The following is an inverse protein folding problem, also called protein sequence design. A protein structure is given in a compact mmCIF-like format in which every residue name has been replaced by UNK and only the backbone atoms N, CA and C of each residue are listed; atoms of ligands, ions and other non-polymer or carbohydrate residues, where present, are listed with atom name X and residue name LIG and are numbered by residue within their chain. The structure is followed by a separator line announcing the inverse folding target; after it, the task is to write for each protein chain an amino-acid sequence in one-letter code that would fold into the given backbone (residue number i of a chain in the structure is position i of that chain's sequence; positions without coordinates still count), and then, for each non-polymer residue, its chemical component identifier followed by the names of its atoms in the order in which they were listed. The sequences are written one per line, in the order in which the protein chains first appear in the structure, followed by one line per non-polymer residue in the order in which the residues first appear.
data_IF_823315783457
#
_entry.id   IF_823315783457
#
_cell.length_a   1.000
_cell.length_b   1.000
_cell.length_c   1.000
_cell.angle_alpha   90.00
_cell.angle_beta   90.00
_cell.angle_gamma   90.00
#
_symmetry.space_group_name_H-M   'P 1'
#
loop_
_entity.id
_entity.type
_entity.pdbx_description
1 polymer ?
#
# COMPACT_ATOMS: atom_id res chain seq x y z
N UNK A 1 -45.40 24.95 -52.18
CA UNK A 1 -44.02 23.51 -52.02
C UNK A 1 -43.49 24.15 -50.51
N UNK A 2 -43.42 23.23 -49.41
CA UNK A 2 -42.90 23.29 -47.97
C UNK A 2 -42.85 23.92 -47.72
N UNK A 3 -43.46 25.08 -46.09
CA UNK A 3 -42.80 25.39 -45.03
C UNK A 3 -42.25 24.66 -44.11
N UNK A 4 -41.11 24.67 -43.76
CA UNK A 4 -40.36 23.68 -42.81
C UNK A 4 -40.53 24.19 -41.26
N UNK A 5 -41.46 23.48 -40.76
CA UNK A 5 -42.33 24.03 -39.52
C UNK A 5 -40.72 23.04 -38.73
N UNK A 6 -39.68 23.92 -37.67
CA UNK A 6 -38.71 23.94 -36.98
C UNK A 6 -39.31 23.44 -35.63
N UNK A 7 -39.56 22.51 -35.46
CA UNK A 7 -39.60 21.48 -34.01
C UNK A 7 -38.44 21.84 -33.01
N UNK A 8 -38.43 22.80 -32.11
CA UNK A 8 -37.83 23.03 -30.75
C UNK A 8 -37.99 21.59 -30.13
N UNK A 9 -37.14 20.57 -30.16
CA UNK A 9 -37.17 19.51 -28.91
C UNK A 9 -36.23 20.36 -27.62
N UNK A 10 -37.17 19.82 -26.29
CA UNK A 10 -37.36 20.33 -25.30
C UNK A 10 -35.24 20.07 -24.82
N UNK A 11 -34.98 21.66 -24.04
CA UNK A 11 -33.81 21.65 -23.80
C UNK A 11 -33.41 20.53 -22.72
N UNK A 12 -32.40 19.54 -22.93
CA UNK A 12 -31.68 19.02 -21.97
C UNK A 12 -31.12 19.63 -21.00
N UNK A 13 -31.74 19.71 -19.58
CA UNK A 13 -32.23 20.58 -18.47
C UNK A 13 -30.61 19.35 -17.91
N UNK A 14 -30.10 20.48 -17.38
CA UNK A 14 -29.01 20.19 -16.93
C UNK A 14 -29.40 19.59 -15.34
N UNK A 15 -28.83 19.14 -14.42
CA UNK A 15 -29.20 18.92 -13.28
C UNK A 15 -28.37 19.84 -12.66
N UNK A 16 -28.39 20.81 -11.65
CA UNK A 16 -28.00 22.12 -10.71
C UNK A 16 -26.79 21.45 -10.85
N UNK A 17 -25.69 22.24 -10.32
CA UNK A 17 -24.07 21.72 -10.03
C UNK A 17 -24.59 21.77 -8.14
N UNK A 18 -23.58 20.97 -8.07
CA UNK A 18 -23.73 20.31 -6.12
C UNK A 18 -23.51 21.33 -5.61
N UNK A 19 -24.13 21.68 -4.43
CA UNK A 19 -23.83 22.52 -3.56
C UNK A 19 -22.05 22.80 -2.85
N UNK A 20 -21.09 23.52 -2.60
CA UNK A 20 -20.45 23.40 -1.49
C UNK A 20 -20.68 22.35 -0.54
N UNK A 21 -21.43 22.55 0.12
CA UNK A 21 -22.14 21.87 1.41
C UNK A 21 -21.98 20.36 1.17
N UNK A 22 -23.16 20.10 -0.18
CA UNK A 22 -23.04 18.43 -0.13
C UNK A 22 -21.83 18.20 -0.92
N UNK A 23 -20.80 18.62 -1.56
CA UNK A 23 -19.63 18.15 -1.63
C UNK A 23 -18.97 17.83 -0.69
N UNK A 24 -18.67 18.36 0.17
CA UNK A 24 -17.80 18.68 1.44
C UNK A 24 -19.03 17.42 2.49
N UNK A 25 -19.97 16.79 2.55
CA UNK A 25 -21.25 16.26 3.09
C UNK A 25 -20.58 14.33 2.57
N UNK A 26 -20.55 14.40 1.23
CA UNK A 26 -19.90 13.18 0.67
C UNK A 26 -18.65 12.85 0.74
N UNK A 27 -17.64 13.97 0.88
CA UNK A 27 -16.38 13.60 1.10
C UNK A 27 -16.47 13.29 2.67
N UNK A 28 -16.62 14.04 3.61
CA UNK A 28 -17.09 13.59 4.69
C UNK A 28 -17.65 11.87 5.03
N UNK A 29 -18.05 11.51 4.20
CA UNK A 29 -18.76 10.22 3.84
C UNK A 29 -18.19 9.26 3.24
N UNK A 30 -17.49 9.45 2.52
CA UNK A 30 -16.33 8.98 2.01
C UNK A 30 -14.99 8.52 3.01
N UNK A 31 -14.53 9.91 4.17
CA UNK A 31 -13.67 9.77 5.03
C UNK A 31 -14.36 8.47 6.03
N UNK A 32 -15.45 8.48 6.24
CA UNK A 32 -15.86 7.06 7.30
C UNK A 32 -15.94 6.43 6.85
N UNK A 33 -16.14 5.93 5.22
CA UNK A 33 -16.43 4.77 4.57
C UNK A 33 -15.10 3.92 4.42
N UNK A 34 -13.99 5.22 4.22
CA UNK A 34 -12.59 4.75 4.05
C UNK A 34 -11.88 3.93 5.95
N UNK A 35 -12.16 4.98 6.35
CA UNK A 35 -11.38 4.35 7.66
C UNK A 35 -12.53 3.22 8.67
N UNK A 36 -13.70 2.68 7.75
CA UNK A 36 -14.14 1.79 8.28
C UNK A 36 -13.75 0.08 7.93
N UNK A 37 -13.70 0.54 6.30
CA UNK A 37 -13.39 -0.30 5.65
C UNK A 37 -11.61 -1.09 5.16
N UNK A 38 -10.62 0.30 6.47
CA UNK A 38 -9.14 -0.14 6.34
C UNK A 38 -8.93 -1.34 7.42
N UNK A 39 -9.77 -1.74 8.18
CA UNK A 39 -9.92 -2.43 9.08
C UNK A 39 -8.70 -3.69 9.39
N UNK A 40 -8.86 -4.47 8.04
CA UNK A 40 -8.19 -5.71 7.57
C UNK A 40 -6.49 -5.40 6.72
N UNK A 41 -6.92 -3.83 6.60
CA UNK A 41 -5.56 -3.58 5.80
C UNK A 41 -5.91 -3.78 3.84
N UNK A 42 -6.67 -4.13 3.74
CA UNK A 42 -7.17 -4.76 2.24
C UNK A 42 -7.39 -3.44 1.49
N UNK A 43 -6.87 -3.69 0.23
CA UNK A 43 -6.70 -2.46 -0.79
C UNK A 43 -8.42 -2.44 -1.19
N UNK A 44 -9.36 -1.40 -0.70
CA UNK A 44 -10.66 -1.13 -0.71
C UNK A 44 -10.87 -0.69 -2.09
N UNK A 45 -11.96 -0.62 -2.60
CA UNK A 45 -12.83 -0.90 -3.99
C UNK A 45 -12.91 0.41 -4.49
N UNK A 46 -12.02 1.18 -5.29
CA UNK A 46 -12.97 2.22 -6.07
C UNK A 46 -14.52 2.50 -6.14
N UNK A 47 -14.77 1.05 -6.78
CA UNK A 47 -16.17 0.59 -7.17
C UNK A 47 -17.07 0.83 -5.79
N UNK A 48 -16.67 -0.02 -4.43
CA UNK A 48 -17.71 -0.10 -3.63
C UNK A 48 -17.45 1.37 -2.71
N UNK A 49 -16.63 2.12 -2.94
CA UNK A 49 -16.79 3.37 -2.48
C UNK A 49 -17.62 4.24 -3.13
N UNK A 50 -17.69 3.98 -4.65
CA UNK A 50 -18.97 5.08 -5.25
C UNK A 50 -20.15 4.63 -4.90
N UNK A 51 -20.27 3.21 -4.75
CA UNK A 51 -21.75 2.49 -4.61
C UNK A 51 -22.37 2.89 -3.38
N UNK A 52 -21.58 2.88 -2.15
CA UNK A 52 -21.86 3.11 -0.64
C UNK A 52 -21.62 4.96 -0.22
N UNK A 53 -21.38 5.70 -1.29
CA UNK A 53 -21.07 7.15 -0.56
C UNK A 53 -21.87 7.83 -1.58
N UNK A 54 -21.63 7.75 -2.83
CA UNK A 54 -21.96 8.64 -3.92
C UNK A 54 -23.36 8.08 -4.92
N UNK A 55 -23.80 6.50 -4.24
CA UNK A 55 -24.89 6.44 -4.70
C UNK A 55 -25.13 5.79 -6.32
N UNK A 56 -23.96 5.67 -6.98
CA UNK A 56 -23.29 5.63 -8.22
C UNK A 56 -23.38 6.99 -8.56
N UNK A 57 -23.50 8.21 -8.41
CA UNK A 57 -23.65 9.74 -8.81
C UNK A 57 -22.14 9.88 -9.41
N UNK A 58 -21.84 9.64 -10.70
CA UNK A 58 -20.19 9.47 -11.36
C UNK A 58 -19.86 10.99 -11.38
N UNK A 59 -20.58 12.07 -11.30
CA UNK A 59 -20.38 13.40 -11.56
C UNK A 59 -20.16 13.65 -10.23
N UNK A 60 -18.96 14.41 -10.14
CA UNK A 60 -18.18 14.64 -9.11
C UNK A 60 -17.30 13.26 -8.06
N UNK A 61 -16.89 12.31 -8.95
CA UNK A 61 -16.70 11.54 -7.97
C UNK A 61 -15.22 12.10 -7.39
N UNK A 62 -14.51 12.31 -8.76
CA UNK A 62 -13.31 12.89 -8.15
C UNK A 62 -13.25 14.04 -7.30
N UNK A 63 -13.65 15.08 -7.73
CA UNK A 63 -13.43 16.37 -6.58
C UNK A 63 -13.88 15.32 -5.46
N UNK A 64 -14.87 14.53 -4.62
CA UNK A 64 -15.10 14.07 -3.97
C UNK A 64 -14.03 13.23 -3.32
N UNK A 65 -13.30 12.55 -3.58
CA UNK A 65 -11.96 11.54 -3.17
C UNK A 65 -10.63 12.44 -3.36
N UNK A 66 -10.57 13.78 -3.85
CA UNK A 66 -9.90 14.43 -3.49
C UNK A 66 -9.95 15.25 -2.20
N UNK A 67 -11.26 15.92 -2.19
CA UNK A 67 -11.15 16.57 -1.05
C UNK A 67 -11.39 15.30 0.31
N UNK A 68 -11.99 14.34 0.37
CA UNK A 68 -11.54 13.05 1.11
C UNK A 68 -9.80 12.69 1.48
N UNK A 69 -9.51 12.48 0.56
CA UNK A 69 -7.91 12.75 0.79
C UNK A 69 -7.38 13.72 0.95
N UNK A 70 -7.40 14.79 0.81
CA UNK A 70 -7.28 15.88 1.59
C UNK A 70 -7.38 16.18 3.26
N UNK A 71 -8.97 15.41 3.31
CA UNK A 71 -9.36 15.65 4.57
C UNK A 71 -8.62 14.52 5.91
N UNK A 72 -8.52 13.39 4.93
CA UNK A 72 -7.66 12.28 5.49
C UNK A 72 -6.02 12.61 5.98
N UNK A 73 -5.52 13.33 5.12
CA UNK A 73 -4.10 14.09 5.55
C UNK A 73 -4.30 14.87 6.27
N UNK A 74 -4.96 15.79 6.48
CA UNK A 74 -5.17 17.12 7.37
C UNK A 74 -5.68 16.58 8.40
N UNK A 75 -6.43 16.16 9.00
CA UNK A 75 -7.34 15.61 10.02
C UNK A 75 -6.58 14.44 10.81
N UNK A 76 -6.37 13.40 10.05
CA UNK A 76 -5.81 12.07 10.66
C UNK A 76 -4.43 11.84 10.17
N UNK A 77 -3.72 12.43 9.36
CA UNK A 77 -2.29 12.28 8.89
C UNK A 77 -2.28 10.67 8.16
N UNK A 78 -3.03 10.76 7.03
CA UNK A 78 -3.22 9.16 6.74
C UNK A 78 -3.47 10.03 5.35
N UNK A 79 -2.51 9.22 4.63
CA UNK A 79 -2.37 9.33 2.89
C UNK A 79 -3.66 8.27 2.53
N UNK A 80 -3.89 8.56 1.50
CA UNK A 80 -5.12 7.85 -0.01
C UNK A 80 -4.17 7.44 -0.89
N UNK A 81 -3.63 6.03 -0.63
CA UNK A 81 -2.40 6.12 -1.83
C UNK A 81 -3.35 5.10 -2.75
N UNK A 82 -3.36 5.31 -4.32
CA UNK A 82 -3.83 4.47 -5.42
C UNK A 82 -2.91 3.24 -5.73
N UNK A 83 -3.89 1.85 -5.42
CA UNK A 83 -2.39 0.80 -5.44
C UNK A 83 -2.05 0.65 -7.56
N UNK A 84 -2.46 1.37 -7.97
CA UNK A 84 -1.47 1.09 -9.40
C UNK A 84 -2.84 0.31 -10.00
N UNK A 85 -3.76 -0.32 -9.98
CA UNK A 85 -4.34 -1.33 -10.10
C UNK A 85 -5.62 -1.55 -11.33
N UNK A 86 -5.24 -1.55 -12.20
CA UNK A 86 -5.72 -1.25 -13.84
C UNK A 86 -7.00 -2.51 -14.45
N UNK A 87 -7.87 -2.65 -14.84
CA UNK A 87 -8.52 -1.62 -14.61
C UNK A 87 -9.26 -1.19 -13.80
N UNK A 88 -9.55 -2.03 -12.46
CA UNK A 88 -10.02 -1.43 -11.09
C UNK A 88 -8.89 -0.94 -10.01
N UNK A 89 -9.03 0.14 -10.32
CA UNK A 89 -8.29 1.37 -9.03
C UNK A 89 -9.23 0.62 -7.32
N UNK A 90 -7.79 0.10 -6.71
CA UNK A 90 -8.53 0.72 -5.13
C UNK A 90 -7.22 1.11 -4.46
N UNK A 91 -7.69 1.54 -3.48
CA UNK A 91 -6.84 2.45 -2.33
C UNK A 91 -6.33 1.72 -0.70
N UNK A 92 -5.66 2.16 -0.64
CA UNK A 92 -4.85 1.85 0.67
C UNK A 92 -4.72 3.43 1.09
N UNK A 93 -4.79 2.89 2.90
CA UNK A 93 -4.57 3.87 3.72
C UNK A 93 -3.66 3.68 4.22
N UNK A 94 -2.45 4.74 4.02
CA UNK A 94 -1.08 4.80 4.34
C UNK A 94 -0.63 5.55 5.84
N UNK A 95 -0.43 5.44 6.69
CA UNK A 95 0.01 6.26 7.82
C UNK A 95 1.25 7.05 8.02
N UNK A 96 1.29 8.18 7.42
CA UNK A 96 2.32 9.24 7.53
C UNK A 96 2.76 9.54 8.65
N UNK A 97 2.44 9.44 9.94
CA UNK A 97 3.35 9.83 11.09
C UNK A 97 4.10 8.78 11.77
N UNK A 98 5.13 9.53 10.47
CA UNK A 98 6.53 8.45 11.19
C UNK A 98 7.00 8.14 12.77
N UNK A 99 6.17 8.78 13.92
CA UNK A 99 6.54 8.73 15.01
C UNK A 99 5.38 8.49 16.11
N UNK A 100 4.46 7.99 15.88
CA UNK A 100 3.72 7.00 17.00
C UNK A 100 3.32 5.82 16.43
N UNK A 101 4.75 4.80 16.83
CA UNK A 101 4.64 3.66 16.66
C UNK A 101 3.47 3.08 18.26
N UNK A 102 3.11 3.84 18.73
CA UNK A 102 2.44 3.05 19.85
C UNK A 102 0.25 3.20 19.38
N UNK A 103 0.45 3.91 18.29
CA UNK A 103 -0.40 3.88 17.00
C UNK A 103 -0.92 3.19 15.85
N UNK A 104 0.88 2.99 15.26
CA UNK A 104 1.24 2.08 14.02
C UNK A 104 0.54 0.97 14.78
N UNK A 105 0.82 0.31 15.41
CA UNK A 105 -0.04 -0.89 16.00
C UNK A 105 -2.03 -0.98 15.38
N UNK A 106 -1.84 -0.62 14.27
CA UNK A 106 -3.08 -0.67 13.72
C UNK A 106 -2.80 -1.88 12.51
N UNK A 107 -3.52 -2.91 13.27
CA UNK A 107 -4.01 -4.24 12.19
C UNK A 107 -2.96 -5.82 12.23
N UNK A 108 -2.08 -5.24 11.48
CA UNK A 108 -1.63 -6.14 11.69
C UNK A 108 -1.04 -6.95 13.08
N UNK A 109 -1.19 -7.84 13.27
CA UNK A 109 -0.86 -9.01 14.24
C UNK A 109 0.69 -8.84 15.16
N UNK A 110 1.58 -9.31 16.14
CA UNK A 110 2.72 -9.05 16.34
C UNK A 110 3.58 -10.19 15.17
N UNK A 111 2.72 -11.33 15.28
CA UNK A 111 3.43 -12.48 13.88
C UNK A 111 3.45 -12.19 13.26
N UNK A 112 2.60 -11.19 12.61
CA UNK A 112 2.54 -10.29 11.00
C UNK A 112 3.77 -9.52 10.70
N UNK A 113 4.11 -8.53 12.61
CA UNK A 113 4.89 -7.90 12.00
C UNK A 113 6.19 -8.52 12.14
N UNK A 114 6.47 -9.22 12.96
CA UNK A 114 7.39 -10.44 13.19
C UNK A 114 8.23 -10.75 12.05
N UNK A 115 7.43 -11.35 11.29
CA UNK A 115 7.81 -12.07 10.18
C UNK A 115 7.93 -11.10 8.57
N UNK A 116 6.89 -9.96 8.58
CA UNK A 116 7.35 -8.81 7.47
C UNK A 116 8.61 -8.38 8.03
N UNK A 117 9.00 -8.13 9.22
CA UNK A 117 10.52 -7.40 9.34
C UNK A 117 10.95 -8.83 8.64
N UNK A 118 11.32 -9.64 9.22
CA UNK A 118 12.01 -10.82 8.53
C UNK A 118 12.07 -11.11 6.80
N UNK A 119 11.05 -11.05 6.19
CA UNK A 119 10.93 -11.16 4.77
C UNK A 119 11.36 -9.89 4.08
N UNK A 120 11.36 -8.59 4.35
CA UNK A 120 11.09 -7.39 4.12
C UNK A 120 12.66 -7.06 4.41
N UNK A 121 13.63 -7.47 5.38
CA UNK A 121 15.05 -7.95 5.52
C UNK A 121 15.76 -8.16 4.38
N UNK A 122 15.34 -9.66 4.26
CA UNK A 122 15.92 -10.83 3.37
C UNK A 122 16.09 -10.10 2.17
N UNK A 123 14.88 -9.31 1.39
CA UNK A 123 14.74 -8.79 0.20
C UNK A 123 15.47 -7.57 0.05
N UNK A 124 15.80 -6.61 1.14
CA UNK A 124 16.47 -5.31 1.07
C UNK A 124 18.05 -5.86 1.12
N UNK A 125 17.86 -7.48 1.95
CA UNK A 125 19.69 -7.70 2.08
C UNK A 125 19.86 -8.11 0.75
N UNK A 126 19.29 -9.24 0.22
CA UNK A 126 19.73 -9.94 -1.04
C UNK A 126 19.54 -9.15 -2.56
N UNK A 127 18.60 -7.75 -2.58
CA UNK A 127 18.57 -6.82 -3.50
C UNK A 127 19.74 -5.87 -3.47
N UNK A 128 20.74 -5.86 -2.42
CA UNK A 128 21.52 -5.20 -2.43
C UNK A 128 20.97 -3.39 -1.93
N UNK A 129 19.78 -3.42 -1.67
CA UNK A 129 19.11 -1.88 -1.06
C UNK A 129 18.48 -1.38 -2.29
N UNK A 130 18.12 -2.60 -3.34
CA UNK A 130 16.74 -2.36 -4.57
C UNK A 130 15.67 -2.45 -4.31
N UNK A 131 15.13 -2.68 -3.21
CA UNK A 131 13.67 -3.45 -3.03
C UNK A 131 12.78 -2.61 -3.30
N UNK A 132 12.51 -1.60 -4.05
CA UNK A 132 11.91 -0.95 -4.91
C UNK A 132 11.65 -1.84 -6.31
N UNK A 133 12.85 -2.17 -6.67
CA UNK A 133 12.98 -2.44 -8.34
C UNK A 133 12.94 -4.11 -8.31
N UNK A 134 13.67 -4.38 -7.43
CA UNK A 134 14.10 -6.41 -7.55
C UNK A 134 13.57 -6.66 -6.36
N UNK A 135 13.42 -8.40 -6.53
CA UNK A 135 12.92 -9.17 -5.56
C UNK A 135 13.91 -10.41 -5.56
N UNK A 136 13.09 -11.56 -4.52
CA UNK A 136 14.13 -12.49 -4.74
C UNK A 136 13.07 -13.44 -4.63
N UNK A 137 14.28 -14.86 -5.85
CA UNK A 137 12.64 -15.94 -5.91
C UNK A 137 12.10 -16.38 -5.02
N UNK A 138 11.08 -16.66 -4.66
CA UNK A 138 9.97 -17.19 -3.73
C UNK A 138 10.09 -18.24 -3.85
N UNK A 139 11.70 -19.57 -3.73
CA UNK A 139 11.91 -20.50 -3.55
C UNK A 139 12.95 -20.32 -2.25
N UNK A 140 13.93 -19.10 -3.01
CA UNK A 140 14.91 -18.54 -2.06
C UNK A 140 14.65 -18.19 -0.71
N UNK A 141 13.40 -17.31 -0.71
CA UNK A 141 12.70 -17.14 0.10
C UNK A 141 12.39 -17.84 0.90
N UNK A 142 11.23 -19.13 0.41
CA UNK A 142 10.81 -19.59 1.59
C UNK A 142 12.10 -20.96 1.67
N UNK A 143 13.42 -21.15 1.20
CA UNK A 143 14.45 -22.02 1.90
C UNK A 143 15.18 -21.25 3.00
N UNK A 144 15.03 -19.74 2.82
CA UNK A 144 15.93 -18.60 4.14
C UNK A 144 14.56 -18.77 5.25
N UNK A 145 13.50 -18.63 4.97
CA UNK A 145 12.67 -18.82 6.15
C UNK A 145 13.00 -20.64 7.25
N UNK A 146 12.83 -21.65 6.27
CA UNK A 146 13.49 -22.61 6.82
C UNK A 146 14.74 -22.90 7.71
N UNK A 147 15.61 -22.26 6.88
CA UNK A 147 17.05 -21.50 7.71
C UNK A 147 16.12 -21.63 9.27
N UNK A 148 15.58 -20.65 9.50
CA UNK A 148 15.19 -20.38 10.85
C UNK A 148 14.04 -20.90 11.28
N UNK A 149 13.74 -22.20 10.90
CA UNK A 149 12.95 -22.92 11.60
C UNK A 149 11.92 -22.85 11.11
N UNK A 150 11.38 -21.86 10.53
CA UNK A 150 9.75 -20.91 9.83
C UNK A 150 9.59 -22.24 8.47
N UNK A 151 8.86 -22.99 8.70
CA UNK A 151 8.61 -23.70 7.22
C UNK A 151 6.93 -23.10 6.66
N UNK A 152 6.93 -22.96 5.51
CA UNK A 152 5.58 -22.36 5.09
C UNK A 152 4.35 -23.26 5.12
N UNK A 153 5.15 -24.33 4.92
CA UNK A 153 3.90 -25.50 4.75
C UNK A 153 3.45 -26.12 6.19
N UNK A 154 4.08 -26.05 6.80
CA UNK A 154 3.86 -26.39 8.54
C UNK A 154 3.24 -25.41 9.54
N UNK A 155 2.54 -25.70 10.36
CA UNK A 155 2.23 -24.97 11.62
C UNK A 155 3.74 -24.75 12.57
N UNK A 156 3.73 -23.85 12.82
CA UNK A 156 4.96 -22.78 13.42
C UNK A 156 4.64 -22.76 15.11
N UNK A 157 5.65 -22.94 15.99
CA UNK A 157 4.79 -22.96 17.69
C UNK A 157 4.60 -21.29 17.56
N UNK A 158 5.28 -20.65 17.15
CA UNK A 158 5.03 -18.73 17.21
C UNK A 158 4.10 -18.63 15.93
N UNK A 159 4.56 -18.90 15.38
CA UNK A 159 3.79 -18.26 13.90
C UNK A 159 2.71 -18.33 13.56
N UNK A 160 2.22 -19.85 14.23
CA UNK A 160 1.17 -20.77 13.78
C UNK A 160 1.05 -21.40 12.39
N UNK A 161 -0.03 -20.88 11.94
CA UNK A 161 -0.30 -21.04 10.46
C UNK A 161 -0.14 -20.26 9.61
N UNK A 162 1.89 -20.22 8.81
CA UNK A 162 2.78 -19.19 8.39
C UNK A 162 1.86 -19.19 6.85
N UNK A 163 1.54 -20.13 6.24
CA UNK A 163 0.93 -20.12 5.30
C UNK A 163 -0.02 -18.59 4.75
N UNK A 164 -0.92 -18.39 5.99
CA UNK A 164 -2.23 -17.96 5.87
C UNK A 164 -1.34 -16.54 6.55
N UNK A 165 -0.32 -16.66 7.51
CA UNK A 165 0.13 -15.33 7.64
C UNK A 165 0.66 -14.37 5.88
N UNK A 166 1.52 -15.56 5.32
CA UNK A 166 1.70 -14.86 4.43
C UNK A 166 0.84 -14.56 3.02
N UNK A 167 -0.27 -14.85 3.19
CA UNK A 167 -1.30 -14.54 2.36
C UNK A 167 -2.24 -13.51 3.01
N UNK A 168 -2.06 -12.84 3.89
CA UNK A 168 -2.40 -11.53 4.58
C UNK A 168 -1.32 -10.70 4.40
N UNK A 169 -0.34 -10.25 4.54
CA UNK A 169 0.97 -10.03 4.10
C UNK A 169 0.67 -9.38 2.54
N UNK A 170 0.45 -10.53 1.71
CA UNK A 170 0.51 -9.82 0.38
C UNK A 170 -1.11 -9.34 -0.16
N UNK A 171 -2.16 -10.06 0.90
CA UNK A 171 -3.62 -9.18 0.84
C UNK A 171 -3.35 -7.61 1.09
N UNK A 172 -2.73 -7.44 1.63
CA UNK A 172 -2.75 -6.13 2.61
C UNK A 172 -1.78 -5.37 1.89
N UNK A 173 -0.80 -5.50 0.61
CA UNK A 173 0.02 -4.74 -0.21
C UNK A 173 1.29 -4.31 0.65
N UNK A 174 1.81 -5.75 1.32
CA UNK A 174 3.30 -5.37 2.05
C UNK A 174 4.22 -6.18 1.44
N UNK A 175 3.83 -7.48 0.52
CA UNK A 175 4.89 -7.98 -0.27
C UNK A 175 4.03 -8.33 -1.49
N UNK A 176 4.36 -7.93 -2.91
CA UNK A 176 4.17 -8.11 -3.90
C UNK A 176 4.93 -9.61 -4.55
N UNK A 177 3.99 -10.07 -5.10
CA UNK A 177 4.80 -11.44 -5.89
C UNK A 177 4.39 -11.42 -7.41
N UNK A 178 5.43 -11.01 -7.94
CA UNK A 178 5.57 -10.96 -9.99
C UNK A 178 6.53 -12.25 -10.21
N UNK A 179 5.33 -12.45 -11.45
CA UNK A 179 6.08 -13.64 -12.28
C UNK A 179 6.89 -13.24 -12.92
N UNK A 180 7.99 -14.17 -13.12
CA UNK A 180 9.39 -14.33 -13.51
C UNK A 180 9.06 -14.56 -14.97
N UNK A 181 9.78 -13.90 -16.22
CA UNK A 181 9.46 -14.31 -17.30
C UNK A 181 10.31 -15.10 -18.08
N UNK A 182 9.99 -16.25 -18.79
CA UNK A 182 10.49 -17.57 -19.87
C UNK A 182 10.96 -18.24 -18.05
N UNK A 183 10.31 -18.73 -17.67
CA UNK A 183 10.41 -19.52 -16.61
C UNK A 183 9.66 -21.21 -16.62
N UNK A 184 10.20 -21.92 -16.44
CA UNK A 184 9.71 -23.67 -16.73
C UNK A 184 10.22 -24.45 -15.43
N UNK A 185 9.19 -25.31 -14.85
CA UNK A 185 7.85 -24.48 -14.93
C UNK A 185 7.86 -22.60 -14.19
N UNK A 186 6.77 -22.28 -14.00
CA UNK A 186 6.80 -20.48 -14.15
C UNK A 186 7.22 -19.94 -12.28
N UNK A 187 8.06 -19.41 -12.23
CA UNK A 187 8.92 -18.72 -10.82
C UNK A 187 7.95 -17.64 -10.77
N UNK A 188 8.52 -17.05 -9.57
CA UNK A 188 7.71 -15.94 -8.59
C UNK A 188 8.89 -14.97 -7.90
N UNK A 189 9.08 -13.63 -8.48
CA UNK A 189 9.28 -13.25 -6.95
C UNK A 189 8.79 -12.14 -6.44
N UNK A 190 9.31 -12.36 -4.73
CA UNK A 190 8.83 -11.70 -3.63
C UNK A 190 9.15 -10.48 -3.74
N UNK A 191 8.85 -9.06 -4.25
CA UNK A 191 9.30 -7.79 -3.75
C UNK A 191 8.68 -7.17 -2.59
N UNK A 192 9.18 -5.43 -2.05
CA UNK A 192 8.47 -4.96 -1.31
C UNK A 192 7.11 -4.62 -1.90
N UNK A 193 6.09 -4.62 -1.70
CA UNK A 193 4.80 -4.13 -1.54
C UNK A 193 4.63 -2.86 -1.84
N UNK A 194 3.47 -1.87 -2.33
CA UNK A 194 3.35 -0.40 -2.05
C UNK A 194 3.11 -0.53 -1.00
N UNK A 195 2.21 -1.04 -0.03
CA UNK A 195 2.38 -0.65 1.42
C UNK A 195 3.38 -0.60 2.20
N UNK A 196 4.05 -1.67 2.27
CA UNK A 196 5.58 -1.68 2.75
C UNK A 196 6.82 -0.33 2.16
N UNK A 197 6.49 -0.31 1.39
CA UNK A 197 7.39 1.55 0.59
C UNK A 197 6.95 2.13 0.99
N UNK A 198 5.82 2.72 1.47
CA UNK A 198 4.99 3.81 2.12
C UNK A 198 5.00 3.79 3.49
N UNK A 199 5.28 2.53 3.89
CA UNK A 199 4.85 2.87 5.72
C UNK A 199 6.17 2.57 6.51
N UNK A 200 7.38 1.22 5.93
CA UNK A 200 8.34 1.14 6.24
C UNK A 200 9.76 1.76 5.75
N UNK A 201 10.45 1.77 6.62
CA UNK A 201 12.28 2.53 6.68
C UNK A 201 13.00 1.58 5.88
N UNK A 202 13.64 2.02 4.69
CA UNK A 202 14.97 0.96 4.54
C UNK A 202 16.03 0.42 5.73
N UNK A 203 16.25 1.86 6.50
CA UNK A 203 17.35 2.03 7.44
C UNK A 203 16.58 0.89 8.50
N UNK A 204 15.67 0.43 9.31
CA UNK A 204 14.53 -0.17 9.63
C UNK A 204 15.05 -1.43 9.43
N UNK A 205 14.93 -1.82 7.96
CA UNK A 205 15.28 -3.36 7.01
C UNK A 205 16.64 -3.64 7.61
N UNK A 206 17.43 -2.50 7.36
CA UNK A 206 19.22 -3.01 7.52
C UNK A 206 19.56 -2.82 9.02
N UNK A 207 18.95 -1.99 9.99
CA UNK A 207 18.81 -2.22 11.16
C UNK A 207 18.54 -3.72 11.91
N UNK A 208 17.08 -3.96 11.78
CA UNK A 208 16.89 -5.36 11.90
C UNK A 208 17.67 -6.83 11.36
N UNK A 209 18.26 -6.35 9.96
CA UNK A 209 18.66 -7.58 9.43
C UNK A 209 20.57 -7.50 9.77
N UNK A 210 21.16 -6.37 10.60
CA UNK A 210 22.07 -6.59 10.91
C UNK A 210 22.21 -6.71 12.65
N UNK A 211 21.27 -6.68 13.37
CA UNK A 211 21.04 -7.35 14.45
C UNK A 211 20.73 -8.95 14.29
N UNK A 212 20.27 -9.73 13.30
CA UNK A 212 20.05 -10.89 12.89
C UNK A 212 21.23 -11.56 12.66
N UNK A 213 22.15 -10.97 11.64
CA UNK A 213 23.80 -11.31 11.32
C UNK A 213 24.95 -10.89 12.59
N UNK A 214 24.25 -10.46 14.16
CA UNK A 214 25.06 -10.09 15.03
C UNK A 214 26.37 -8.97 14.39
N UNK A 215 26.28 -7.71 13.94
CA UNK A 215 26.80 -6.74 13.64
C UNK A 215 26.05 -5.65 13.87
N UNK A 216 27.01 -4.87 14.82
CA UNK A 216 26.73 -4.08 15.96
C UNK A 216 26.40 -2.48 14.48
N UNK A 217 26.82 -2.73 14.00
CA UNK A 217 26.68 -1.19 13.05
C UNK A 217 26.67 -1.88 11.30
N UNK A 218 25.25 -0.74 11.40
CA UNK A 218 24.88 -0.72 9.93
C UNK A 218 25.54 -0.63 8.59
N UNK A 219 26.50 0.29 8.78
CA UNK A 219 27.69 0.82 7.68
C UNK A 219 28.49 -0.34 7.35
N UNK A 220 28.64 -1.60 8.07
CA UNK A 220 29.73 -2.38 7.64
C UNK A 220 28.86 -2.78 6.39
N UNK A 221 27.45 -2.92 6.43
CA UNK A 221 26.61 -3.21 4.47
C UNK A 221 26.98 -2.38 3.53
N UNK A 222 28.09 -1.66 3.37
CA UNK A 222 28.23 -0.38 2.32
C UNK A 222 27.29 -0.09 1.50
N UNK A 223 27.01 -1.54 0.55
CA UNK A 223 26.67 -1.19 -0.14
C UNK A 223 24.61 -0.83 -0.25
N UNK A 224 24.17 -1.43 0.98
CA UNK A 224 22.83 -1.14 1.68
C UNK A 224 22.69 0.11 2.42
N UNK A 225 23.68 0.33 3.19
CA UNK A 225 23.78 1.80 3.81
C UNK A 225 23.72 2.84 2.83
N UNK A 226 24.51 2.59 1.66
CA UNK A 226 24.59 3.67 0.88
C UNK A 226 23.36 3.87 0.10
N UNK A 227 21.90 2.47 -0.16
CA UNK A 227 21.15 2.81 -0.86
C UNK A 227 20.16 3.64 0.47
N UNK A 228 20.07 3.32 1.68
CA UNK A 228 19.08 4.09 2.92
C UNK A 228 19.76 5.67 2.63
N UNK A 229 21.12 5.86 2.79
CA UNK A 229 21.36 7.22 2.67
C UNK A 229 20.81 8.17 1.50
N UNK A 230 20.86 7.53 0.20
CA UNK A 230 20.03 8.01 -1.36
C UNK A 230 19.10 7.82 -0.88
N UNK A 231 18.40 7.01 -0.12
CA UNK A 231 16.69 7.27 0.18
C UNK A 231 16.45 8.18 1.26
N UNK A 232 16.93 8.21 2.42
CA UNK A 232 16.67 9.38 2.74
C UNK A 232 16.93 11.13 2.48
N UNK A 233 18.06 11.05 1.70
CA UNK A 233 18.16 11.99 1.16
C UNK A 233 17.78 12.51 0.36
N UNK A 234 16.72 12.11 -0.86
CA UNK A 234 15.60 11.60 -1.92
C UNK A 234 14.61 12.52 -1.15
N UNK A 235 14.02 12.07 0.23
CA UNK A 235 13.16 12.33 0.75
C UNK A 235 13.05 13.44 0.93
N UNK A 236 13.93 14.20 1.32
CA UNK A 236 14.18 15.39 2.63
C UNK A 236 14.31 16.70 1.03
N UNK A 237 14.47 16.26 0.32
CA UNK A 237 14.14 17.06 -0.84
C UNK A 237 12.94 17.95 -1.18
N UNK A 238 12.06 16.93 -1.06
CA UNK A 238 10.72 16.39 -1.62
C UNK A 238 9.64 17.61 -0.48
N UNK A 239 10.33 17.69 0.38
CA UNK A 239 9.59 18.40 1.97
C UNK A 239 10.19 19.48 2.00
N UNK A 240 10.75 19.79 1.19
CA UNK A 240 11.10 21.77 1.07
C UNK A 240 11.14 22.57 -0.04
N UNK A 241 10.05 21.73 -0.83
CA UNK A 241 9.68 23.12 -2.22
C UNK A 241 7.74 22.57 -2.34
N UNK A 242 7.11 22.42 -0.90
CA UNK A 242 5.91 23.13 -0.94
C UNK A 242 5.46 24.29 0.41
#
# INVERSE_FOLDING_TARGET
MSQRMSSQGPARSQAPPISSKELTDLARRAVRYLLMNDLDKVPIKHNDILKNVTKNCTKNTSQVMQLAAKMLRETYGIELVDDGNKPNKHYLLVNCLKHQDHISHSIATEKELALLAIILSLIFMQTNGRWKEAGVEQGKLYAFLKLLDIDPLDHHEYFGDVKKLLESLRSQRYIQEIKIENTDPVKYECRWGLRACEELSPRSALEFASEMYGRDRIETWATQYKAVCTHENGGNVAHRSN
#
